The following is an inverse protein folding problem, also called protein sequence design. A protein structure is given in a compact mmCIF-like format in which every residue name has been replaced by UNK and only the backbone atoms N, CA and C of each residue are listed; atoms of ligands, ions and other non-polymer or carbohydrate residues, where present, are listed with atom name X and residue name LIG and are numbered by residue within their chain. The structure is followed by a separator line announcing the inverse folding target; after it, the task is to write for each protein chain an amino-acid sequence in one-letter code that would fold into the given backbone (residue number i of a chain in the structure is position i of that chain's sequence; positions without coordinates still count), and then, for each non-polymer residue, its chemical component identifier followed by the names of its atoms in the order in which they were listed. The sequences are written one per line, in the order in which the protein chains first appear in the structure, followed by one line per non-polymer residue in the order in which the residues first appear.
data_IF_589429247533
#
_entry.id   IF_589429247533
#
_cell.length_a   1.000
_cell.length_b   1.000
_cell.length_c   1.000
_cell.angle_alpha   90.00
_cell.angle_beta   90.00
_cell.angle_gamma   90.00
#
_symmetry.space_group_name_H-M   'P 1'
#
loop_
_entity.id
_entity.type
_entity.pdbx_description
1 polymer ?
#
# COMPACT_ATOMS: atom_id res chain seq x y z
N UNK A 1 25.45 -25.80 9.12
CA UNK A 1 25.82 -24.37 8.68
C UNK A 1 25.02 -24.51 7.40
N UNK A 2 23.62 -24.23 7.14
CA UNK A 2 22.60 -24.22 6.01
C UNK A 2 23.42 -22.78 4.80
N UNK A 3 24.23 -23.32 4.29
CA UNK A 3 24.31 -22.87 3.14
C UNK A 3 22.77 -21.79 2.58
N UNK A 4 23.16 -20.40 3.17
CA UNK A 4 22.01 -19.47 1.91
C UNK A 4 22.24 -19.57 0.41
N UNK A 5 21.27 -20.17 -0.43
CA UNK A 5 21.40 -20.10 -1.95
C UNK A 5 20.55 -18.73 -1.79
N UNK A 6 21.72 -18.21 -2.48
CA UNK A 6 20.90 -16.63 -3.20
C UNK A 6 19.44 -16.76 -4.22
N UNK A 7 18.61 -16.47 -3.35
CA UNK A 7 17.18 -15.93 -4.72
C UNK A 7 17.75 -15.21 -5.54
N UNK A 8 17.82 -15.96 -7.04
CA UNK A 8 18.05 -14.95 -7.84
C UNK A 8 17.14 -13.73 -8.24
N UNK A 9 16.14 -12.97 -7.56
CA UNK A 9 14.96 -12.17 -7.56
C UNK A 9 15.19 -11.55 -6.03
N UNK A 10 13.97 -10.12 -6.32
CA UNK A 10 13.25 -10.02 -5.23
C UNK A 10 12.85 -11.17 -4.59
N UNK A 11 12.86 -10.92 -3.04
CA UNK A 11 11.89 -12.45 -2.97
C UNK A 11 10.55 -11.86 -2.49
N UNK A 12 10.02 -12.45 -3.41
CA UNK A 12 8.56 -12.37 -3.72
C UNK A 12 7.87 -12.82 -2.24
N UNK A 13 7.23 -11.98 -1.67
CA UNK A 13 6.12 -12.17 -0.50
C UNK A 13 5.23 -12.83 -0.91
N UNK A 14 4.48 -13.46 0.23
CA UNK A 14 3.52 -14.54 0.10
C UNK A 14 2.40 -13.80 1.05
N UNK A 15 1.13 -13.92 0.93
CA UNK A 15 -0.02 -13.34 1.62
C UNK A 15 0.24 -13.56 2.51
N UNK A 16 0.89 -14.86 3.58
CA UNK A 16 1.23 -15.27 4.87
C UNK A 16 2.48 -14.23 5.42
N UNK A 17 3.83 -14.18 4.34
CA UNK A 17 4.91 -14.05 5.04
C UNK A 17 5.54 -12.51 3.84
N UNK A 18 5.26 -11.27 4.91
CA UNK A 18 5.85 -10.08 3.87
C UNK A 18 7.06 -9.94 4.29
N UNK A 19 8.00 -9.54 3.14
CA UNK A 19 9.38 -9.35 2.74
C UNK A 19 9.47 -7.67 2.92
N UNK A 20 8.24 -7.24 2.68
CA UNK A 20 8.13 -5.31 2.58
C UNK A 20 7.70 -4.67 3.83
N UNK A 21 7.59 -3.68 4.03
CA UNK A 21 7.46 -2.68 5.31
C UNK A 21 6.59 -1.82 4.56
N UNK A 22 6.01 -0.86 5.57
CA UNK A 22 5.29 0.09 5.27
C UNK A 22 6.64 1.26 5.98
N UNK A 23 6.99 1.67 5.50
CA UNK A 23 8.67 2.45 6.15
C UNK A 23 8.15 3.50 6.70
N UNK A 24 7.23 4.23 6.00
CA UNK A 24 6.90 6.05 6.57
C UNK A 24 5.48 6.21 6.83
N UNK A 25 5.10 5.60 8.01
CA UNK A 25 4.36 6.37 8.40
C UNK A 25 4.42 7.55 9.52
N UNK A 26 5.13 7.47 10.23
CA UNK A 26 5.60 8.75 10.77
C UNK A 26 6.27 9.67 9.84
N UNK A 27 6.04 11.36 9.74
CA UNK A 27 6.40 11.97 9.09
C UNK A 27 7.14 13.33 9.66
N UNK A 28 6.64 13.88 11.02
CA UNK A 28 6.48 14.22 12.05
C UNK A 28 6.84 13.44 13.38
N UNK A 29 8.30 14.02 14.34
CA UNK A 29 7.99 13.54 15.13
C UNK A 29 7.46 13.96 16.89
N UNK A 30 6.82 13.55 17.84
CA UNK A 30 6.40 13.82 19.11
C UNK A 30 6.42 12.97 19.83
N UNK A 31 5.83 12.99 21.20
CA UNK A 31 6.14 12.02 22.67
C UNK A 31 4.92 11.36 22.47
N UNK A 32 5.07 9.66 22.65
CA UNK A 32 4.15 8.80 22.24
C UNK A 32 3.50 7.86 23.74
N UNK A 33 3.07 8.64 24.48
CA UNK A 33 2.44 7.64 25.65
C UNK A 33 3.18 6.78 26.14
N UNK A 34 3.51 6.09 26.83
CA UNK A 34 4.29 5.13 27.68
C UNK A 34 3.55 4.11 28.51
N UNK A 35 2.31 3.74 28.40
CA UNK A 35 1.82 3.30 28.72
C UNK A 35 1.51 1.52 28.63
N UNK A 36 1.08 0.06 29.70
CA UNK A 36 1.45 -0.77 29.27
C UNK A 36 0.45 -1.20 28.66
N UNK A 37 -0.15 -1.35 27.47
CA UNK A 37 -1.19 -1.94 26.58
C UNK A 37 -0.74 -3.47 26.89
N UNK A 38 -1.99 -4.51 26.41
CA UNK A 38 -2.15 -5.95 26.19
C UNK A 38 -2.94 -5.75 24.76
N UNK A 39 -2.71 -6.52 23.88
CA UNK A 39 -2.91 -6.73 22.39
C UNK A 39 -4.32 -7.84 22.76
N UNK A 40 -5.21 -7.29 21.57
CA UNK A 40 -6.60 -8.59 22.15
C UNK A 40 -6.36 -9.54 21.22
N UNK A 41 -6.36 -10.96 22.50
CA UNK A 41 -6.02 -11.89 22.08
C UNK A 41 -7.00 -13.02 21.20
N UNK A 42 -8.37 -12.13 20.59
CA UNK A 42 -9.17 -12.28 19.69
C UNK A 42 -9.10 -11.83 18.38
N UNK A 43 -7.95 -11.08 18.16
CA UNK A 43 -7.88 -11.07 16.69
C UNK A 43 -7.75 -12.15 15.93
N UNK A 44 -8.10 -11.47 14.67
CA UNK A 44 -7.74 -12.96 13.86
C UNK A 44 -5.92 -12.29 12.96
N UNK A 45 -5.20 -13.93 13.37
CA UNK A 45 -4.17 -13.35 12.37
C UNK A 45 -3.70 -12.84 11.10
N UNK A 46 -2.94 -12.24 10.45
CA UNK A 46 -2.92 -10.83 9.45
C UNK A 46 -1.90 -11.86 8.45
N UNK A 47 -0.89 -11.40 9.04
CA UNK A 47 0.50 -12.14 8.35
C UNK A 47 1.61 -12.13 9.12
N UNK A 48 2.67 -13.03 8.87
CA UNK A 48 3.91 -12.64 9.68
C UNK A 48 5.36 -12.34 9.00
N UNK A 49 5.75 -11.55 9.65
CA UNK A 49 7.08 -10.54 9.19
C UNK A 49 8.00 -10.69 8.91
N UNK A 50 8.59 -10.34 8.00
CA UNK A 50 10.27 -11.27 8.56
C UNK A 50 11.49 -10.66 9.76
N UNK A 51 11.07 -9.54 9.97
CA UNK A 51 11.79 -8.59 10.55
C UNK A 51 11.37 -8.99 12.03
N UNK A 52 10.15 -9.48 12.31
CA UNK A 52 9.28 -8.87 13.61
C UNK A 52 9.35 -9.90 14.59
N UNK A 53 10.41 -11.36 14.23
CA UNK A 53 10.54 -12.24 15.22
C UNK A 53 9.85 -13.03 14.87
N UNK A 54 8.96 -14.43 15.78
CA UNK A 54 8.32 -15.13 15.73
C UNK A 54 7.11 -14.81 16.18
N UNK A 55 6.10 -14.81 15.20
CA UNK A 55 4.95 -14.62 15.75
C UNK A 55 3.78 -13.83 14.51
N UNK A 56 2.78 -13.65 14.60
CA UNK A 56 1.40 -13.46 13.41
C UNK A 56 1.39 -11.73 14.08
N UNK A 57 1.31 -10.81 13.00
CA UNK A 57 1.02 -9.80 13.29
C UNK A 57 -0.87 -9.80 13.13
N UNK A 58 -1.08 -9.24 14.59
CA UNK A 58 -2.67 -8.74 14.38
C UNK A 58 -3.26 -7.69 14.38
N UNK A 59 -2.69 -6.59 14.54
CA UNK A 59 -2.96 -5.36 14.42
C UNK A 59 -1.83 -4.55 13.69
N UNK A 60 -1.73 -4.40 12.22
CA UNK A 60 -0.59 -4.09 11.22
C UNK A 60 -0.38 -2.26 11.82
N UNK A 61 0.63 -1.43 11.35
CA UNK A 61 1.05 -0.78 11.58
C UNK A 61 0.08 0.46 10.32
N UNK A 62 -0.21 1.59 10.84
CA UNK A 62 -0.98 2.57 10.53
C UNK A 62 -2.17 2.34 10.41
N UNK A 63 -3.18 1.28 11.53
CA UNK A 63 -4.19 0.93 11.66
C UNK A 63 -4.73 2.06 12.95
N UNK A 64 -5.79 2.36 12.94
CA UNK A 64 -6.41 2.74 13.80
C UNK A 64 -6.96 2.32 15.32
N UNK A 65 -6.52 2.24 16.50
CA UNK A 65 -6.58 1.64 17.33
C UNK A 65 -7.33 2.15 18.68
N UNK A 66 -8.21 1.72 19.65
CA UNK A 66 -9.21 1.81 21.01
C UNK A 66 -8.94 0.70 22.05
N UNK A 67 -8.74 1.44 22.96
CA UNK A 67 -9.01 0.36 24.35
C UNK A 67 -10.65 -0.67 23.87
N UNK A 68 -10.52 -1.79 24.23
CA UNK A 68 -11.61 -2.67 24.02
C UNK A 68 -12.19 -2.35 25.12
N UNK A 69 -13.98 -2.36 24.70
CA UNK A 69 -14.83 -2.33 25.56
C UNK A 69 -15.72 -3.51 25.89
N UNK A 70 -15.03 -4.79 25.52
CA UNK A 70 -15.73 -5.86 25.78
C UNK A 70 -15.03 -6.57 26.76
N UNK A 71 -16.28 -6.91 27.30
CA UNK A 71 -16.22 -8.08 28.36
C UNK A 71 -15.54 -9.13 28.75
N UNK A 72 -13.96 -8.95 28.38
CA UNK A 72 -13.19 -10.37 28.69
C UNK A 72 -13.29 -11.18 29.91
N UNK A 73 -13.99 -11.34 31.10
CA UNK A 73 -14.42 -11.97 31.95
C UNK A 73 -14.97 -11.21 33.25
N UNK A 74 -14.82 -11.46 34.34
CA UNK A 74 -15.26 -11.65 35.88
C UNK A 74 -15.46 -9.75 36.27
N UNK A 75 -14.11 -8.79 35.81
CA UNK A 75 -14.47 -7.53 35.78
C UNK A 75 -14.13 -6.62 34.91
N UNK A 76 -14.91 -6.72 33.91
CA UNK A 76 -16.08 -6.01 32.99
C UNK A 76 -15.65 -4.66 32.68
N UNK A 77 -14.40 -4.43 32.13
CA UNK A 77 -14.28 -3.07 31.54
C UNK A 77 -12.89 -2.97 29.98
N UNK A 78 -13.07 -4.15 29.45
CA UNK A 78 -11.38 -4.14 28.63
C UNK A 78 -10.27 -4.39 28.71
N UNK A 79 -10.44 -4.93 29.97
CA UNK A 79 -8.88 -5.19 30.73
C UNK A 79 -8.76 -7.29 30.95
N UNK A 80 -7.82 -7.12 30.46
CA UNK A 80 -7.03 -8.80 30.74
C UNK A 80 -5.56 -8.81 32.04
N UNK A 81 -5.53 -10.23 32.38
CA UNK A 81 -4.30 -10.17 33.73
C UNK A 81 -3.52 -10.71 32.29
N UNK A 82 -2.28 -9.42 32.43
CA UNK A 82 -0.96 -9.85 31.96
C UNK A 82 -0.23 -10.89 32.60
N UNK A 83 0.43 -11.79 31.58
CA UNK A 83 1.31 -13.34 32.08
C UNK A 83 1.93 -13.54 33.04
N UNK A 84 2.93 -12.20 32.82
CA UNK A 84 4.03 -12.00 34.15
C UNK A 84 3.15 -11.83 34.95
N UNK A 85 2.85 -10.73 35.44
CA UNK A 85 2.63 -9.64 36.98
C UNK A 85 0.98 -10.40 37.14
N UNK A 86 0.38 -11.04 36.65
CA UNK A 86 -1.01 -11.26 36.97
C UNK A 86 -1.97 -10.00 37.35
N UNK A 87 -1.51 -8.62 36.85
CA UNK A 87 -2.03 -7.60 37.33
C UNK A 87 -2.80 -7.41 35.96
N UNK A 88 -4.12 -6.67 35.91
CA UNK A 88 -4.98 -6.03 34.77
C UNK A 88 -4.24 -4.49 34.39
N UNK A 89 -4.64 -5.50 33.30
CA UNK A 89 -3.85 -4.03 32.09
C UNK A 89 -5.13 -3.58 30.66
N UNK A 90 -5.44 -2.97 30.40
CA UNK A 90 -6.12 -2.43 29.57
C UNK A 90 -5.41 -2.87 28.00
N UNK A 91 -6.79 -3.59 27.43
CA UNK A 91 -6.46 -4.13 25.59
C UNK A 91 -6.52 -3.18 24.82
N UNK A 92 -5.79 -3.12 24.30
CA UNK A 92 -5.50 -2.57 22.80
C UNK A 92 -6.57 -3.78 21.47
N UNK A 93 -7.23 -2.83 21.03
CA UNK A 93 -8.09 -3.39 19.38
C UNK A 93 -8.09 -2.59 18.67
N UNK A 94 -8.41 -2.82 17.55
CA UNK A 94 -8.76 -2.07 16.19
C UNK A 94 -10.26 -1.10 16.32
N UNK A 95 -9.90 -0.04 16.42
CA UNK A 95 -11.25 1.04 16.33
C UNK A 95 -12.58 0.54 15.33
N UNK A 96 -13.60 0.75 15.55
CA UNK A 96 -14.23 0.17 15.18
C UNK A 96 -15.53 1.10 14.35
N UNK A 97 -15.08 2.39 14.70
CA UNK A 97 -15.94 3.81 14.14
C UNK A 97 -17.17 3.79 15.13
N UNK A 98 -16.67 2.89 16.47
CA UNK A 98 -18.33 3.16 17.42
C UNK A 98 -19.41 2.72 17.11
N UNK A 99 -19.27 1.78 16.50
CA UNK A 99 -19.94 0.58 15.90
C UNK A 99 -19.61 -0.79 16.75
N UNK A 100 -20.70 -1.46 17.13
CA UNK A 100 -20.31 -3.27 17.05
C UNK A 100 -19.92 -3.84 15.90
N UNK A 101 -19.52 -4.70 16.10
CA UNK A 101 -18.77 -5.22 14.88
C UNK A 101 -18.45 -7.01 14.89
N UNK A 102 -19.01 -7.89 14.66
CA UNK A 102 -19.42 -9.05 14.05
C UNK A 102 -17.82 -9.76 13.43
N UNK A 103 -17.08 -10.12 13.99
CA UNK A 103 -15.76 -9.97 13.69
C UNK A 103 -14.93 -12.23 13.63
N UNK A 104 -14.87 -12.62 12.94
CA UNK A 104 -13.86 -14.04 12.93
C UNK A 104 -12.85 -14.14 14.03
N UNK A 105 -12.59 -14.25 14.99
CA UNK A 105 -11.36 -14.57 15.59
C UNK A 105 -10.70 -15.58 15.26
N UNK A 106 -9.18 -15.62 15.95
CA UNK A 106 -8.13 -16.01 15.63
C UNK A 106 -7.98 -18.20 15.48
N UNK A 107 -9.34 -18.45 16.39
CA UNK A 107 -9.90 -19.54 17.09
C UNK A 107 -10.85 -19.88 15.76
N UNK A 108 -10.91 -19.12 14.77
CA UNK A 108 -12.47 -19.45 13.70
C UNK A 108 -13.40 -19.40 14.88
N UNK A 109 -13.77 -18.52 16.19
CA UNK A 109 -14.66 -18.89 16.60
C UNK A 109 -15.39 -16.91 16.75
N UNK A 110 -16.67 -16.68 16.32
CA UNK A 110 -17.01 -15.59 16.26
C UNK A 110 -17.25 -14.80 17.00
N UNK A 111 -17.02 -13.32 17.44
CA UNK A 111 -16.95 -12.70 18.53
C UNK A 111 -17.67 -11.15 18.36
N UNK A 112 -18.21 -10.61 18.91
CA UNK A 112 -18.41 -9.15 18.39
C UNK A 112 -17.55 -8.64 19.37
N UNK A 113 -16.75 -7.43 18.52
CA UNK A 113 -16.35 -6.61 19.08
C UNK A 113 -17.10 -4.93 19.37
N UNK A 114 -17.38 -4.86 20.93
CA UNK A 114 -18.54 -3.69 21.43
C UNK A 114 -17.75 -2.07 20.52
N UNK A 115 -19.16 -1.63 20.40
CA UNK A 115 -18.67 -0.05 20.25
C UNK A 115 -17.29 0.42 20.87
N UNK A 116 -16.51 0.88 19.93
CA UNK A 116 -15.15 1.55 21.27
C UNK A 116 -14.61 3.14 20.27
N UNK A 117 -14.04 3.44 21.34
CA UNK A 117 -13.47 5.06 21.07
C UNK A 117 -12.20 5.16 20.81
N UNK A 118 -12.11 5.93 19.42
CA UNK A 118 -10.53 5.80 18.76
C UNK A 118 -9.68 6.45 19.64
N UNK A 119 -8.07 5.85 20.05
CA UNK A 119 -7.29 6.90 20.65
C UNK A 119 -6.06 7.24 19.67
N UNK A 120 -6.31 6.56 18.98
CA UNK A 120 -4.61 6.67 18.18
C UNK A 120 -4.40 5.93 16.87
N UNK A 121 -3.07 5.86 17.02
CA UNK A 121 -2.91 4.92 15.64
C UNK A 121 -1.63 3.74 15.51
N UNK A 122 -1.41 2.93 15.44
CA UNK A 122 -0.45 1.90 15.94
C UNK A 122 0.99 2.21 15.00
N UNK A 123 1.93 2.76 16.05
CA UNK A 123 3.29 3.47 15.19
C UNK A 123 4.00 1.80 14.31
N UNK A 124 3.69 0.54 14.81
CA UNK A 124 4.58 -0.70 14.25
C UNK A 124 3.63 -1.59 14.10
N UNK A 125 4.24 -2.96 13.75
CA UNK A 125 3.08 -3.79 13.43
C UNK A 125 3.13 -4.75 14.91
N UNK A 126 2.08 -4.34 15.52
CA UNK A 126 1.76 -5.37 16.62
C UNK A 126 1.35 -6.79 16.81
N UNK A 127 2.03 -7.57 17.58
CA UNK A 127 2.25 -9.12 17.32
C UNK A 127 1.17 -8.99 18.28
N UNK A 128 0.57 -10.97 18.53
CA UNK A 128 0.02 -11.92 19.07
C UNK A 128 0.70 -11.64 20.05
N UNK A 129 0.16 -11.74 21.57
CA UNK A 129 0.88 -12.12 22.53
C UNK A 129 0.44 -13.54 22.46
N UNK A 130 2.04 -13.74 23.01
CA UNK A 130 2.06 -15.31 23.54
C UNK A 130 3.06 -15.06 24.48
N UNK A 131 3.23 -16.10 25.32
CA UNK A 131 4.38 -16.14 26.29
C UNK A 131 5.99 -16.78 25.80
N UNK A 132 6.67 -15.57 25.64
CA UNK A 132 8.01 -15.83 25.35
C UNK A 132 8.72 -14.84 26.61
N UNK A 133 9.79 -15.03 26.27
CA UNK A 133 11.38 -14.77 27.76
C UNK A 133 11.17 -12.98 27.83
N UNK A 134 10.31 -12.67 26.83
CA UNK A 134 10.91 -10.97 26.96
C UNK A 134 9.25 -10.33 26.91
N UNK A 135 8.26 -11.19 27.52
CA UNK A 135 6.97 -10.33 27.40
C UNK A 135 6.11 -10.08 26.77
N UNK A 136 6.41 -10.44 25.42
CA UNK A 136 5.59 -9.87 23.91
C UNK A 136 6.68 -8.65 23.55
N UNK A 137 5.52 -7.96 22.52
CA UNK A 137 5.66 -6.43 21.66
C UNK A 137 5.04 -5.96 22.83
N UNK A 138 5.54 -4.74 23.41
CA UNK A 138 4.52 -3.62 24.35
C UNK A 138 4.11 -2.88 22.89
N UNK A 139 2.76 -2.68 23.18
CA UNK A 139 2.17 -1.85 22.33
C UNK A 139 2.56 -0.13 21.88
N UNK A 140 2.75 0.36 21.31
CA UNK A 140 2.69 1.84 21.13
C UNK A 140 2.39 2.78 19.92
N UNK A 141 1.79 3.48 20.48
CA UNK A 141 0.49 4.31 19.99
C UNK A 141 0.66 5.85 19.87
N UNK A 142 0.11 6.50 18.44
CA UNK A 142 0.91 7.78 18.37
C UNK A 142 -0.50 8.67 18.02
N UNK A 143 -0.53 9.23 18.43
CA UNK A 143 -2.14 10.23 19.15
C UNK A 143 -1.82 11.91 18.52
N UNK A 144 -0.66 12.45 18.53
CA UNK A 144 -0.63 13.62 18.17
C UNK A 144 0.64 13.62 17.38
N UNK A 145 1.37 12.99 16.36
CA UNK A 145 1.97 13.26 15.18
C UNK A 145 1.19 13.52 13.93
N UNK A 146 1.94 13.77 12.79
CA UNK A 146 2.15 13.95 11.80
C UNK A 146 2.35 12.34 10.87
N UNK A 147 0.86 11.91 10.43
CA UNK A 147 1.52 10.81 9.63
C UNK A 147 0.90 10.70 8.11
N UNK A 148 1.59 9.83 7.22
CA UNK A 148 1.50 9.70 5.92
C UNK A 148 1.24 8.12 5.38
N UNK A 149 -0.12 8.16 5.13
CA UNK A 149 -0.90 6.99 4.38
C UNK A 149 -0.97 7.11 2.93
N UNK A 150 -1.09 5.53 2.29
CA UNK A 150 -1.21 5.80 1.01
C UNK A 150 -2.84 5.96 1.13
N UNK A 151 -2.95 6.42 -0.26
CA UNK A 151 -4.53 6.79 -0.52
C UNK A 151 -4.94 5.88 -1.90
N UNK A 152 -5.81 5.07 -1.35
CA UNK A 152 -6.41 4.31 -2.48
C UNK A 152 -8.05 4.20 -2.11
N UNK A 153 -8.82 4.88 -3.07
CA UNK A 153 -10.16 5.43 -3.26
C UNK A 153 -10.96 4.23 -2.70
N UNK A 154 -10.66 3.44 -3.18
CA UNK A 154 -11.81 2.12 -3.40
C UNK A 154 -11.44 1.35 -2.63
N UNK A 155 -12.29 0.92 -1.78
CA UNK A 155 -12.66 0.24 -0.62
C UNK A 155 -12.03 -1.44 -0.89
N UNK A 156 -12.38 -2.16 -1.88
CA UNK A 156 -12.22 -3.34 -2.01
C UNK A 156 -10.35 -3.60 -2.56
N UNK A 157 -9.54 -2.44 -3.01
CA UNK A 157 -8.41 -2.30 -3.42
C UNK A 157 -7.68 -2.22 -1.97
N UNK A 158 -8.59 -1.38 -1.29
CA UNK A 158 -7.61 -1.19 0.36
C UNK A 158 -7.31 -1.96 0.87
N UNK A 159 -8.95 -3.15 1.36
CA UNK A 159 -8.86 -4.17 1.81
C UNK A 159 -8.03 -5.29 1.53
N UNK A 160 -7.86 -5.26 0.07
CA UNK A 160 -5.84 -5.81 -0.22
C UNK A 160 -5.17 -5.85 0.25
N UNK A 161 -4.64 -4.57 1.31
CA UNK A 161 -3.71 -4.60 1.78
C UNK A 161 -3.88 -4.38 3.29
N UNK A 162 -3.27 -5.16 4.04
CA UNK A 162 -2.92 -5.44 5.44
C UNK A 162 -2.71 -4.30 6.29
N UNK A 163 -1.64 -3.48 6.18
CA UNK A 163 -1.32 -2.28 6.14
C UNK A 163 -2.44 -1.41 6.26
N UNK A 164 -1.94 0.08 7.19
CA UNK A 164 -3.36 1.22 6.98
C UNK A 164 -3.48 1.76 5.80
N UNK A 165 -4.19 2.19 5.43
CA UNK A 165 -4.52 2.79 4.35
C UNK A 165 -6.07 3.88 4.53
N UNK A 166 -6.24 4.81 3.63
CA UNK A 166 -6.91 5.79 3.69
C UNK A 166 -7.71 5.47 2.32
N UNK A 167 -9.15 5.58 2.07
CA UNK A 167 -10.51 5.02 1.32
C UNK A 167 -10.97 6.02 1.66
N UNK A 168 -11.86 6.39 0.45
CA UNK A 168 -12.95 7.15 0.02
C UNK A 168 -14.26 6.51 0.49
N UNK A 169 -15.00 6.67 1.75
CA UNK A 169 -16.13 6.12 2.03
C UNK A 169 -17.10 6.23 0.71
N UNK A 170 -16.99 7.09 -0.10
CA UNK A 170 -18.23 7.64 -1.25
C UNK A 170 -17.21 7.84 -2.46
N UNK A 171 -17.40 7.52 -3.11
CA UNK A 171 -16.49 7.92 -4.52
C UNK A 171 -17.11 9.27 -5.09
N UNK A 172 -17.95 9.76 -4.91
CA UNK A 172 -18.72 11.05 -5.52
C UNK A 172 -18.03 11.92 -4.67
N UNK A 173 -17.23 11.38 -3.20
CA UNK A 173 -17.38 12.63 -2.50
C UNK A 173 -15.46 12.56 -1.85
N UNK A 174 -14.60 12.90 -2.56
CA UNK A 174 -13.33 12.48 -2.20
C UNK A 174 -12.69 13.50 -1.20
N UNK A 175 -11.83 12.97 -0.19
CA UNK A 175 -11.19 13.48 0.51
C UNK A 175 -10.61 15.18 -0.05
N UNK A 176 -10.46 15.65 1.04
CA UNK A 176 -9.72 17.36 0.69
C UNK A 176 -9.10 17.53 1.74
N UNK A 177 -8.37 18.79 1.56
CA UNK A 177 -7.65 19.21 2.54
C UNK A 177 -8.46 20.02 3.76
N UNK A 178 -8.12 19.73 4.85
CA UNK A 178 -9.08 20.21 6.38
C UNK A 178 -9.99 19.11 6.54
N UNK A 179 -10.43 18.16 5.87
CA UNK A 179 -11.55 17.18 6.61
C UNK A 179 -11.20 16.44 7.51
N UNK A 180 -12.07 16.31 8.46
CA UNK A 180 -11.87 15.29 9.48
C UNK A 180 -11.82 13.60 9.07
N UNK A 181 -10.66 12.93 9.72
CA UNK A 181 -10.90 11.49 9.66
C UNK A 181 -11.67 10.73 11.17
N UNK A 182 -11.81 9.27 10.49
CA UNK A 182 -12.34 8.50 11.76
C UNK A 182 -11.89 6.82 10.79
N UNK A 183 -11.86 6.40 12.28
CA UNK A 183 -12.14 4.81 11.94
C UNK A 183 -13.09 4.15 10.81
N UNK A 184 -13.33 3.16 10.04
CA UNK A 184 -14.14 2.02 9.82
C UNK A 184 -13.83 1.52 10.60
N UNK A 185 -14.52 0.11 10.19
CA UNK A 185 -14.66 -1.22 10.71
C UNK A 185 -13.72 -1.55 11.43
N UNK A 186 -12.34 -1.51 10.52
CA UNK A 186 -11.60 -2.33 11.12
C UNK A 186 -10.11 -1.66 10.92
N UNK A 187 -10.18 -0.40 11.81
CA UNK A 187 -9.01 0.68 11.93
C UNK A 187 -8.59 1.67 10.93
N UNK A 188 -8.68 1.31 9.61
CA UNK A 188 -8.78 2.31 8.58
C UNK A 188 -9.25 3.47 8.53
N UNK A 189 -8.54 4.53 7.81
CA UNK A 189 -9.14 5.87 7.45
C UNK A 189 -10.17 6.13 6.43
N UNK A 190 -10.87 6.62 7.33
CA UNK A 190 -12.12 7.47 5.87
C UNK A 190 -12.69 9.24 6.88
N UNK A 191 -12.86 9.40 5.25
CA UNK A 191 -13.59 11.06 5.81
C UNK A 191 -14.79 10.70 6.62
N UNK A 192 -14.44 11.64 7.65
CA UNK A 192 -15.19 11.46 8.73
C UNK A 192 -17.13 12.18 8.15
N UNK A 193 -18.16 11.58 7.61
CA UNK A 193 -19.87 12.15 6.90
C UNK A 193 -20.12 13.26 7.73
N UNK A 194 -19.96 14.21 8.50
CA UNK A 194 -19.96 15.77 8.83
C UNK A 194 -21.30 16.25 7.90
N UNK A 195 -20.87 16.45 6.99
CA UNK A 195 -21.34 17.13 5.69
C UNK A 195 -22.70 16.65 5.36
N UNK A 196 -22.74 15.31 5.36
CA UNK A 196 -24.22 14.16 4.99
C UNK A 196 -24.73 14.19 6.71
N UNK A 197 -24.86 14.47 7.99
CA UNK A 197 -24.76 14.61 9.09
C UNK A 197 -25.54 15.77 9.28
N UNK A 198 -24.90 17.11 8.94
CA UNK A 198 -25.26 18.33 8.65
C UNK A 198 -26.93 18.74 7.80
N UNK A 199 -26.26 18.53 6.88
CA UNK A 199 -27.59 18.49 5.78
C UNK A 199 -28.69 17.42 5.98
N UNK A 200 -28.70 16.44 7.19
CA UNK A 200 -30.13 15.70 7.50
C UNK A 200 -30.01 16.36 8.77
N UNK A 201 -29.79 16.40 9.14
CA UNK A 201 -29.87 17.83 10.46
C UNK A 201 -30.78 18.88 10.54
N UNK A 202 -30.23 19.78 9.14
CA UNK A 202 -31.11 20.74 8.63
C UNK A 202 -32.28 20.17 8.10
N UNK A 203 -32.36 19.07 6.94
CA UNK A 203 -33.61 18.61 6.29
C UNK A 203 -34.70 18.27 7.31
N UNK A 204 -34.35 17.57 8.50
CA UNK A 204 -35.00 16.94 9.63
C UNK A 204 -35.82 18.33 10.37
N UNK A 205 -35.04 19.45 10.89
CA UNK A 205 -35.22 20.56 11.19
C UNK A 205 -36.78 21.57 10.42
N UNK A 206 -35.88 21.57 9.40
CA UNK A 206 -36.91 21.83 8.24
C UNK A 206 -38.32 21.05 8.35
N UNK A 207 -38.26 20.34 7.72
CA UNK A 207 -39.88 19.18 8.17
C UNK A 207 -40.53 19.15 9.35
N UNK A 208 -39.58 19.60 10.64
CA UNK A 208 -40.27 19.81 12.14
C UNK A 208 -40.19 18.63 12.76
N UNK A 209 -39.25 17.29 12.06
CA UNK A 209 -38.86 15.82 12.72
C UNK A 209 -38.23 16.26 13.76
N UNK A 210 -38.83 15.63 15.16
CA UNK A 210 -37.88 15.78 16.21
C UNK A 210 -37.30 14.40 16.36
N UNK A 211 -37.98 13.68 15.97
CA UNK A 211 -37.77 12.39 16.40
C UNK A 211 -36.19 12.15 15.15
N UNK A 212 -35.75 12.59 14.06
CA UNK A 212 -34.97 12.18 13.64
C UNK A 212 -34.06 13.53 13.63
N UNK A 213 -34.48 14.86 14.02
CA UNK A 213 -33.61 15.38 14.92
C UNK A 213 -32.24 14.75 15.82
N UNK A 214 -33.27 14.54 16.67
CA UNK A 214 -32.37 14.06 17.87
C UNK A 214 -31.85 12.53 17.37
N UNK A 215 -31.69 11.42 16.25
CA UNK A 215 -31.39 10.89 15.47
C UNK A 215 -29.56 11.22 15.43
N UNK A 216 -30.05 12.63 14.96
CA UNK A 216 -28.52 13.01 13.60
C UNK A 216 -28.19 13.71 15.04
N UNK A 217 -28.72 14.44 16.24
CA UNK A 217 -27.71 14.87 17.10
C UNK A 217 -26.66 13.99 17.89
N UNK A 218 -27.36 12.79 18.32
CA UNK A 218 -26.94 11.83 18.76
C UNK A 218 -25.64 11.04 17.59
N UNK A 219 -25.40 11.34 16.62
CA UNK A 219 -24.62 10.81 15.55
C UNK A 219 -23.83 12.07 15.25
N UNK A 220 -23.91 12.63 15.38
CA UNK A 220 -23.15 13.77 15.36
C UNK A 220 -22.24 14.12 16.48
N UNK A 221 -22.79 14.07 17.97
CA UNK A 221 -21.96 13.56 19.16
C UNK A 221 -21.23 12.35 19.28
N UNK A 222 -21.52 11.33 18.50
CA UNK A 222 -21.05 9.93 18.07
C UNK A 222 -19.74 9.97 17.11
N UNK A 223 -20.16 10.95 16.31
CA UNK A 223 -18.53 11.02 14.77
C UNK A 223 -17.44 12.09 15.78
N UNK A 224 -17.99 12.65 16.42
CA UNK A 224 -17.15 14.24 17.53
C UNK A 224 -15.97 13.04 18.06
N UNK A 225 -16.85 12.02 18.71
CA UNK A 225 -15.74 11.54 20.03
C UNK A 225 -15.17 10.67 19.20
N UNK A 226 -15.40 10.20 18.05
CA UNK A 226 -14.20 8.84 16.88
C UNK A 226 -13.66 9.84 16.04
N UNK A 227 -13.23 11.29 16.01
CA UNK A 227 -12.78 11.80 15.07
C UNK A 227 -10.81 11.82 15.61
N UNK A 228 -10.24 11.01 14.74
CA UNK A 228 -8.95 10.71 14.78
C UNK A 228 -7.80 12.08 14.30
N UNK A 229 -8.37 12.59 13.62
CA UNK A 229 -6.80 13.80 13.24
C UNK A 229 -7.88 14.71 12.18
N UNK A 230 -6.92 15.27 11.30
CA UNK A 230 -7.40 16.26 10.35
C UNK A 230 -6.61 15.96 9.13
N UNK A 231 -6.82 15.65 7.90
CA UNK A 231 -6.38 15.89 6.25
C UNK A 231 -5.48 17.06 6.32
N UNK A 232 -4.10 17.20 6.38
CA UNK A 232 -3.49 18.33 6.20
C UNK A 232 -3.19 18.40 4.80
N UNK A 233 -2.88 17.53 3.78
CA UNK A 233 -2.75 17.38 2.42
C UNK A 233 -2.78 16.27 2.01
N UNK A 234 -3.44 16.60 0.74
CA UNK A 234 -3.87 15.35 -0.08
C UNK A 234 -2.73 15.24 -1.69
N UNK A 235 -1.68 14.33 -1.97
CA UNK A 235 -0.82 14.14 -2.52
C UNK A 235 -1.88 12.71 -3.72
N UNK A 236 -1.66 13.44 -4.82
CA UNK A 236 -2.17 12.77 -5.84
C UNK A 236 -1.23 12.67 -6.60
N UNK A 237 -0.31 13.26 -6.83
CA UNK A 237 0.77 13.32 -8.26
C UNK A 237 1.56 11.91 -8.54
N UNK A 238 1.91 11.06 -9.08
CA UNK A 238 2.38 9.64 -9.35
C UNK A 238 3.69 9.93 -10.86
N UNK A 239 4.85 10.61 -10.28
CA UNK A 239 5.75 10.14 -9.23
C UNK A 239 5.68 11.50 -8.58
N UNK A 240 5.69 11.73 -6.96
CA UNK A 240 5.30 12.79 -6.44
C UNK A 240 6.53 13.84 -6.81
N UNK A 241 6.58 15.11 -6.88
CA UNK A 241 7.19 16.07 -7.10
C UNK A 241 8.77 16.21 -6.58
N UNK A 242 9.40 16.17 -7.02
CA UNK A 242 10.75 15.95 -6.40
C UNK A 242 11.46 14.67 -7.16
N UNK A 243 10.71 13.82 -7.68
CA UNK A 243 10.87 12.91 -9.27
C UNK A 243 12.36 13.51 -10.09
N UNK A 244 12.96 14.69 -10.00
CA UNK A 244 13.73 15.18 -10.79
C UNK A 244 15.03 14.28 -10.41
N UNK A 245 15.38 13.82 -9.63
CA UNK A 245 16.71 12.62 -9.12
C UNK A 245 16.62 11.71 -9.84
N UNK A 246 15.59 11.30 -10.57
CA UNK A 246 15.30 10.02 -11.65
C UNK A 246 15.64 10.66 -12.99
N UNK A 247 16.64 11.79 -13.40
CA UNK A 247 16.92 11.32 -14.61
C UNK A 247 18.20 10.62 -14.57
N UNK A 248 17.75 9.29 -14.77
CA UNK A 248 18.89 8.10 -15.22
C UNK A 248 19.20 9.16 -16.63
N UNK A 249 20.68 8.54 -16.64
CA UNK A 249 21.24 8.42 -17.99
C UNK A 249 20.02 7.78 -19.21
N UNK A 250 19.91 8.68 -20.50
CA UNK A 250 19.43 7.86 -21.40
C UNK A 250 19.95 6.66 -22.19
N UNK A 251 19.68 5.61 -22.07
CA UNK A 251 20.02 4.72 -22.67
C UNK A 251 20.78 5.04 -23.94
N UNK A 252 20.76 6.07 -24.53
CA UNK A 252 21.62 6.80 -25.56
C UNK A 252 23.04 7.00 -24.98
N UNK A 253 22.75 8.15 -24.14
CA UNK A 253 24.01 8.37 -23.62
C UNK A 253 24.46 7.23 -22.61
N UNK A 254 24.37 6.20 -21.82
CA UNK A 254 24.20 5.01 -21.47
C UNK A 254 25.56 4.12 -22.79
N UNK A 255 24.91 4.06 -24.03
CA UNK A 255 25.41 3.28 -24.74
C UNK A 255 26.97 4.38 -25.31
N UNK A 256 27.37 5.84 -25.55
CA UNK A 256 27.84 6.77 -25.74
C UNK A 256 29.28 6.69 -24.84
N UNK A 257 28.95 6.60 -23.28
CA UNK A 257 29.93 6.68 -22.45
C UNK A 257 30.68 5.48 -22.41
N UNK A 258 32.00 5.98 -22.56
CA UNK A 258 33.89 5.58 -21.78
C UNK A 258 33.60 4.29 -20.86
N UNK A 259 32.72 4.55 -20.01
CA UNK A 259 32.36 3.54 -18.88
C UNK A 259 32.08 2.09 -19.28
N UNK A 260 31.16 1.92 -20.81
CA UNK A 260 30.52 0.79 -21.11
C UNK A 260 31.57 -0.02 -21.59
N UNK A 261 32.81 0.39 -22.15
CA UNK A 261 34.33 -0.54 -23.28
C UNK A 261 35.20 0.53 -22.15
N UNK A 262 35.93 -0.21 -20.98
CA UNK A 262 37.10 -0.08 -20.94
C UNK A 262 38.03 0.43 -21.79
N UNK A 263 38.49 1.19 -22.33
CA UNK A 263 39.47 1.14 -23.26
C UNK A 263 40.78 1.83 -22.60
N UNK A 264 40.78 2.19 -21.52
CA UNK A 264 42.29 2.19 -20.42
C UNK A 264 42.40 1.41 -19.68
N UNK A 265 42.10 0.07 -19.42
CA UNK A 265 42.50 -0.86 -18.71
C UNK A 265 42.23 -0.58 -17.09
N UNK A 266 42.35 0.25 -16.37
CA UNK A 266 41.81 0.11 -14.84
C UNK A 266 41.19 -0.84 -14.08
N UNK A 267 41.05 -1.26 -13.37
CA UNK A 267 40.19 -2.37 -12.54
C UNK A 267 39.75 -1.07 -11.04
N UNK A 268 38.46 -1.65 -10.98
CA UNK A 268 38.35 -1.13 -9.35
C UNK A 268 38.54 -0.99 -8.50
N UNK A 269 39.62 -2.51 -8.45
CA UNK A 269 40.61 -2.74 -7.15
C UNK A 269 41.69 -1.63 -6.96
N UNK A 270 42.13 -0.73 -7.56
CA UNK A 270 43.13 0.33 -7.69
C UNK A 270 42.58 1.03 -7.27
N UNK A 271 41.21 1.48 -7.21
CA UNK A 271 40.78 2.90 -6.25
C UNK A 271 40.62 2.97 -5.12
N UNK A 272 40.82 2.10 -3.82
CA UNK A 272 40.73 2.13 -2.92
C UNK A 272 41.26 1.25 -1.64
N UNK A 273 42.28 0.89 -1.65
CA UNK A 273 43.37 0.60 -0.33
C UNK A 273 44.10 1.46 0.44
N UNK A 274 43.98 2.53 -0.08
CA UNK A 274 44.97 3.53 1.19
C UNK A 274 44.14 3.92 2.18
N UNK A 275 43.19 4.60 2.38
CA UNK A 275 42.97 5.24 3.55
C UNK A 275 42.07 5.43 3.99
N UNK A 276 41.05 3.79 3.78
CA UNK A 276 40.16 4.03 4.56
C UNK A 276 38.94 4.68 5.06
N UNK A 277 38.86 5.36 3.89
CA UNK A 277 37.19 6.47 3.80
C UNK A 277 35.93 5.32 3.16
N UNK A 278 35.16 5.29 3.95
CA UNK A 278 33.73 4.55 3.45
C UNK A 278 32.87 5.93 2.71
N UNK A 279 32.82 5.52 1.43
CA UNK A 279 32.85 6.27 0.54
C UNK A 279 31.38 7.40 0.58
N UNK A 280 31.61 8.08 -0.32
CA UNK A 280 30.26 8.95 -0.55
C UNK A 280 28.62 8.46 -1.16
N UNK A 281 27.95 9.16 -0.93
CA UNK A 281 26.36 8.78 -1.08
C UNK A 281 25.85 8.09 -2.56
N UNK A 282 27.05 8.20 -3.27
CA UNK A 282 26.73 7.35 -4.69
C UNK A 282 28.21 6.74 -4.97
N UNK A 283 28.61 5.97 -4.00
CA UNK A 283 29.20 5.11 -3.96
C UNK A 283 28.94 3.38 -3.72
N UNK A 284 29.68 2.42 -4.16
CA UNK A 284 29.25 1.12 -5.01
C UNK A 284 28.74 0.03 -3.68
N UNK A 285 27.49 -0.65 -3.66
CA UNK A 285 26.93 -1.19 -2.82
C UNK A 285 27.16 -2.74 -3.51
N UNK A 286 27.69 -3.88 -3.31
CA UNK A 286 28.28 -4.56 -3.62
C UNK A 286 26.78 -5.59 -4.50
N UNK A 287 25.89 -4.58 -4.56
CA UNK A 287 24.47 -5.53 -5.30
C UNK A 287 23.97 -4.83 -6.82
N UNK A 288 25.21 -3.78 -7.14
CA UNK A 288 25.39 -3.09 -7.99
C UNK A 288 26.39 -3.39 -9.01
N UNK A 289 26.76 -4.64 -8.82
CA UNK A 289 27.39 -5.38 -9.67
C UNK A 289 26.96 -6.37 -10.35
N UNK A 290 26.78 -7.04 -11.89
CA UNK A 290 26.84 -8.35 -12.69
C UNK A 290 27.90 -8.41 -13.32
N UNK A 291 29.14 -9.07 -12.94
CA UNK A 291 30.27 -9.27 -13.35
C UNK A 291 30.95 -8.12 -13.52
N UNK A 292 31.56 -7.11 -14.57
CA UNK A 292 32.42 -5.97 -14.54
C UNK A 292 31.37 -4.61 -14.64
N UNK A 293 30.17 -5.47 -14.85
CA UNK A 293 29.02 -4.02 -15.28
C UNK A 293 28.19 -3.10 -13.85
N UNK A 294 28.37 -2.19 -14.44
CA UNK A 294 27.74 -1.05 -12.82
C UNK A 294 26.41 -1.27 -13.35
N UNK A 295 25.49 -1.72 -12.43
CA UNK A 295 24.12 -1.24 -12.53
C UNK A 295 24.06 -0.29 -11.60
N UNK A 296 23.46 1.16 -11.97
CA UNK A 296 23.01 1.56 -11.11
C UNK A 296 21.32 1.25 -10.43
N UNK A 297 20.82 0.68 -9.18
CA UNK A 297 20.08 0.21 -8.95
C UNK A 297 18.82 1.63 -8.67
N UNK A 298 18.09 2.02 -8.63
CA UNK A 298 16.72 2.76 -7.74
C UNK A 298 17.95 3.35 -6.47
N UNK A 299 17.34 4.14 -5.85
CA UNK A 299 17.13 4.63 -4.71
C UNK A 299 16.37 3.40 -3.80
N UNK A 300 17.44 3.24 -2.68
CA UNK A 300 16.72 2.27 -1.72
C UNK A 300 15.33 3.19 -1.12
N UNK A 301 13.89 2.19 -0.91
CA UNK A 301 12.87 2.58 -0.98
C UNK A 301 12.27 3.34 -1.46
N UNK A 302 12.16 3.22 -2.82
CA UNK A 302 11.58 3.89 -3.96
C UNK A 302 11.65 2.47 -4.82
N UNK A 303 10.50 2.87 -5.73
CA UNK A 303 9.92 1.78 -6.95
C UNK A 303 9.46 1.89 -8.08
N UNK A 304 9.16 1.00 -9.33
CA UNK A 304 8.82 1.38 -10.32
C UNK A 304 7.03 1.17 -10.18
N UNK A 305 6.06 1.50 -9.21
CA UNK A 305 4.98 1.42 -9.77
C UNK A 305 4.97 -0.08 -9.62
N UNK A 306 5.50 -1.12 -9.08
CA UNK A 306 5.35 -2.52 -9.30
C UNK A 306 3.55 -3.26 -9.21
N UNK A 307 3.40 -2.97 -8.42
CA UNK A 307 1.52 -2.82 -8.23
C UNK A 307 0.38 -1.90 -8.68
N UNK A 308 0.75 -0.70 -9.31
CA UNK A 308 0.14 0.25 -9.65
C UNK A 308 -0.33 -0.30 -11.02
N UNK A 309 -1.66 -0.30 -11.19
CA UNK A 309 -1.64 -0.52 -12.42
C UNK A 309 -2.32 0.39 -13.44
N UNK A 310 -1.63 0.75 -14.30
CA UNK A 310 -1.37 2.02 -15.15
C UNK A 310 -2.43 1.64 -16.84
N UNK A 311 -3.63 2.06 -17.08
CA UNK A 311 -4.36 1.88 -18.14
C UNK A 311 -4.03 2.56 -19.80
N UNK A 312 -3.60 1.36 -20.81
CA UNK A 312 -2.76 1.98 -22.05
C UNK A 312 -4.40 1.91 -22.82
N UNK A 313 -4.72 2.76 -23.39
CA UNK A 313 -6.05 2.63 -24.55
C UNK A 313 -5.13 2.60 -26.26
N UNK A 314 -5.50 1.80 -27.21
CA UNK A 314 -5.64 1.95 -28.32
C UNK A 314 -4.01 1.73 -28.83
N UNK A 315 -3.10 1.62 -27.91
CA UNK A 315 -1.29 1.50 -28.74
C UNK A 315 -1.72 0.88 -29.58
N UNK A 316 -0.76 1.22 -30.84
CA UNK A 316 -0.52 0.50 -31.79
C UNK A 316 1.05 -0.15 -31.22
N UNK A 317 0.56 -1.37 -31.54
CA UNK A 317 1.57 -2.39 -30.92
C UNK A 317 2.16 -3.34 -32.54
N UNK A 318 1.57 -2.45 -33.67
CA UNK A 318 2.35 -2.89 -35.08
C UNK A 318 1.39 -2.89 -36.22
N UNK A 319 1.69 -3.11 -37.33
CA UNK A 319 0.77 -2.82 -39.03
C UNK A 319 1.41 -4.29 -39.46
N UNK A 320 -0.03 -4.42 -39.99
CA UNK A 320 -0.37 -5.97 -41.16
C UNK A 320 -0.34 -5.07 -42.44
N UNK A 321 0.66 -5.29 -43.05
CA UNK A 321 0.90 -4.94 -44.63
C UNK A 321 -0.06 -5.31 -45.34
N UNK A 322 -0.76 -4.92 -46.48
CA UNK A 322 -1.45 -4.99 -47.83
C UNK A 322 -0.68 -7.06 -48.26
N UNK A 323 -1.53 -7.42 -48.84
CA UNK A 323 -0.66 -8.90 -49.25
C UNK A 323 -0.65 -9.80 -48.15
N UNK A 324 -0.10 -9.45 -46.79
CA UNK A 324 -0.02 -10.80 -45.30
C UNK A 324 -1.04 -11.15 -45.46
N UNK A 325 -0.63 -12.52 -44.81
CA UNK A 325 -2.17 -13.32 -44.22
C UNK A 325 -1.13 -14.44 -43.26
N UNK A 326 -2.25 -14.46 -42.00
CA UNK A 326 -1.84 -15.39 -41.23
C UNK A 326 -0.81 -15.06 -39.91
N UNK A 327 0.01 -15.60 -39.06
CA UNK A 327 0.13 -15.54 -37.67
C UNK A 327 0.90 -14.60 -37.44
N UNK A 328 1.07 -13.38 -37.26
CA UNK A 328 2.15 -11.98 -36.54
C UNK A 328 2.08 -11.63 -35.39
N UNK A 329 3.64 -11.88 -35.08
CA UNK A 329 4.31 -11.89 -34.15
C UNK A 329 4.53 -10.35 -33.45
N UNK A 330 3.85 -9.27 -33.06
CA UNK A 330 4.00 -8.22 -32.26
C UNK A 330 4.08 -8.40 -30.72
N UNK A 331 4.72 -6.90 -30.55
CA UNK A 331 5.58 -6.71 -29.41
C UNK A 331 5.05 -5.34 -28.55
N UNK A 332 4.40 -5.79 -27.51
CA UNK A 332 4.08 -4.16 -26.54
C UNK A 332 5.11 -4.25 -25.66
N UNK A 333 6.07 -2.63 -25.80
CA UNK A 333 6.51 -2.63 -24.48
C UNK A 333 6.38 -2.23 -23.36
N UNK A 334 5.54 -1.62 -23.40
CA UNK A 334 4.69 -1.64 -21.42
C UNK A 334 4.43 -2.38 -20.79
N UNK A 335 5.49 -3.39 -19.83
CA UNK A 335 4.94 -4.49 -19.22
C UNK A 335 5.94 -4.70 -17.50
N UNK A 336 5.47 -5.27 -16.82
CA UNK A 336 4.35 -6.69 -17.69
C UNK A 336 3.16 -6.21 -17.44
N UNK A 337 2.32 -7.10 -18.34
CA UNK A 337 0.87 -6.31 -18.68
C UNK A 337 0.07 -7.43 -17.61
N UNK A 338 -0.72 -6.78 -17.10
CA UNK A 338 -2.17 -7.83 -16.18
C UNK A 338 -3.17 -8.72 -16.70
N UNK A 339 -2.24 -9.83 -16.45
CA UNK A 339 -3.52 -10.77 -17.36
C UNK A 339 -4.65 -10.63 -17.22
N UNK A 340 -5.21 -11.19 -18.43
CA UNK A 340 -6.67 -10.56 -18.62
C UNK A 340 -7.34 -9.69 -18.69
N UNK A 341 -6.64 -8.63 -18.66
CA UNK A 341 -6.81 -6.92 -18.91
C UNK A 341 -6.26 -6.89 -20.80
N UNK A 342 -5.75 -7.61 -21.27
CA UNK A 342 -5.33 -7.25 -22.99
C UNK A 342 -6.78 -7.84 -23.93
N UNK A 343 -7.02 -6.96 -24.58
CA UNK A 343 -7.96 -6.05 -25.77
C UNK A 343 -7.25 -5.85 -27.41
N UNK A 344 -7.20 -7.05 -28.00
CA UNK A 344 -6.38 -6.56 -29.42
C UNK A 344 -7.25 -6.06 -30.52
N UNK A 345 -7.47 -4.99 -31.03
CA UNK A 345 -8.34 -4.84 -32.04
C UNK A 345 -7.58 -4.74 -33.34
N UNK A 346 -8.17 -4.82 -34.53
CA UNK A 346 -7.96 -4.70 -35.69
C UNK A 346 -9.14 -3.91 -36.69
N UNK A 347 -8.77 -2.72 -37.27
CA UNK A 347 -9.79 -1.98 -37.69
C UNK A 347 -11.03 -1.49 -36.64
N UNK A 348 -10.79 -1.51 -35.02
CA UNK A 348 -11.42 -1.40 -34.59
C UNK A 348 -12.43 -2.39 -33.72
N UNK A 349 -12.26 -3.40 -34.79
CA UNK A 349 -12.62 -4.71 -34.48
C UNK A 349 -12.05 -5.79 -33.12
N UNK A 350 -12.56 -6.20 -32.26
CA UNK A 350 -11.69 -7.36 -31.22
C UNK A 350 -11.53 -8.36 -32.11
N UNK A 351 -10.36 -8.81 -31.83
CA UNK A 351 -9.61 -9.73 -32.52
C UNK A 351 -8.79 -10.67 -31.05
N UNK A 352 -8.74 -12.13 -30.95
CA UNK A 352 -8.61 -12.52 -30.03
C UNK A 352 -7.22 -13.19 -30.29
N UNK A 353 -6.25 -13.21 -29.10
CA UNK A 353 -4.46 -13.16 -29.63
C UNK A 353 -4.85 -14.91 -29.60
N UNK A 354 -3.76 -15.19 -30.43
CA UNK A 354 -3.21 -16.90 -30.08
C UNK A 354 -2.75 -17.31 -28.81
N UNK A 355 -1.76 -16.03 -28.75
CA UNK A 355 -0.85 -16.14 -27.78
C UNK A 355 -0.74 -15.09 -27.10
N UNK A 356 -0.29 -14.74 -25.40
CA UNK A 356 0.77 -14.15 -24.89
C UNK A 356 1.25 -14.26 -23.82
N UNK A 357 2.56 -13.58 -23.97
CA UNK A 357 3.64 -13.26 -22.90
C UNK A 357 3.24 -12.40 -22.30
N UNK A 358 2.52 -12.36 -20.65
CA UNK A 358 2.60 -11.19 -20.13
C UNK A 358 3.55 -10.52 -19.67
N UNK A 359 4.65 -11.21 -19.51
CA UNK A 359 5.79 -10.77 -18.36
C UNK A 359 6.80 -10.04 -19.86
N UNK A 360 6.86 -11.03 -21.33
CA UNK A 360 7.70 -10.12 -22.10
C UNK A 360 7.21 -9.24 -23.31
N UNK A 361 5.90 -9.32 -23.07
CA UNK A 361 4.98 -8.05 -23.87
C UNK A 361 4.85 -9.04 -25.35
N UNK A 362 5.20 -9.85 -25.70
CA UNK A 362 4.80 -10.80 -26.57
C UNK A 362 3.62 -11.16 -27.05
N UNK A 363 2.73 -10.81 -28.85
CA UNK A 363 1.38 -10.89 -28.18
C UNK A 363 1.55 -11.13 -29.91
N UNK A 364 0.95 -12.72 -30.70
CA UNK A 364 0.93 -13.52 -31.63
C UNK A 364 -0.73 -13.28 -32.10
N UNK A 365 -1.30 -12.89 -32.79
CA UNK A 365 -2.17 -13.01 -33.66
C UNK A 365 -2.09 -13.38 -34.62
N UNK A 366 -3.49 -14.33 -35.35
CA UNK A 366 -4.03 -14.59 -36.86
C UNK A 366 -4.49 -13.13 -37.16
N UNK A 367 -3.96 -12.73 -38.65
CA UNK A 367 -4.58 -11.72 -39.16
C UNK A 367 -4.73 -11.83 -40.87
N UNK A 368 -5.69 -11.63 -41.50
CA UNK A 368 -5.73 -11.68 -43.01
C UNK A 368 -5.90 -10.36 -43.51
N UNK A 369 -4.87 -9.60 -43.94
CA UNK A 369 -4.73 -8.74 -45.03
C UNK A 369 -4.17 -9.05 -46.52
N UNK A 370 -4.61 -9.86 -47.22
CA UNK A 370 -4.77 -10.80 -48.31
C UNK A 370 -5.03 -9.69 -49.41
N UNK A 371 -6.36 -9.36 -49.11
CA UNK A 371 -7.29 -8.53 -50.26
C UNK A 371 -7.24 -7.18 -49.64
N UNK A 372 -6.56 -6.17 -48.34
CA UNK A 372 -6.19 -5.23 -48.59
C UNK A 372 -5.94 -4.22 -49.52
N UNK A 373 -6.79 -3.35 -49.42
CA UNK A 373 -5.66 -2.18 -50.44
C UNK A 373 -4.45 -0.85 -49.76
N UNK A 374 -4.59 -1.47 -48.58
CA UNK A 374 -3.70 -0.35 -46.98
C UNK A 374 -3.43 -1.20 -46.18
N UNK A 375 -2.53 -0.70 -45.17
CA UNK A 375 -1.81 -0.95 -44.17
C UNK A 375 -2.84 -1.65 -42.73
N UNK A 376 -2.92 -2.46 -42.54
CA UNK A 376 -3.68 -2.28 -40.74
C UNK A 376 -3.19 -1.98 -39.42
N UNK A 377 -3.31 -1.28 -39.02
CA UNK A 377 -3.04 -1.08 -37.30
C UNK A 377 -4.18 -2.42 -36.53
N UNK A 378 -2.73 -2.61 -35.58
CA UNK A 378 -3.04 -3.67 -34.83
C UNK A 378 -3.08 -3.35 -33.62
N UNK A 379 -3.86 -2.56 -32.54
CA UNK A 379 -3.71 -2.27 -31.58
C UNK A 379 -3.87 -2.43 -30.10
N UNK A 380 -3.72 -2.27 -28.83
CA UNK A 380 -4.11 -3.25 -27.69
C UNK A 380 -4.24 -2.29 -26.95
N UNK A 381 -5.84 -2.24 -25.88
CA UNK A 381 -5.75 -1.45 -24.80
C UNK A 381 -5.94 -2.63 -23.58
N UNK A 382 -5.06 -2.09 -22.61
CA UNK A 382 -4.37 -2.98 -21.66
C UNK A 382 -4.20 -2.45 -20.32
N UNK A 383 -4.00 -3.19 -19.32
CA UNK A 383 -3.29 -2.55 -18.32
C UNK A 383 -1.81 -3.23 -17.98
N UNK A 384 -0.91 -2.40 -17.23
CA UNK A 384 0.39 -2.86 -17.48
C UNK A 384 0.58 -2.31 -15.80
N UNK A 385 1.57 -2.62 -15.15
CA UNK A 385 2.32 -2.45 -14.29
C UNK A 385 3.93 -2.26 -14.00
N UNK A 386 4.60 -1.56 -12.80
CA UNK A 386 6.05 -1.46 -13.60
C UNK A 386 5.96 0.10 -14.24
N UNK A 387 5.00 1.07 -14.59
CA UNK A 387 5.04 1.89 -15.41
C UNK A 387 5.42 3.28 -15.08
N UNK A 388 5.53 3.48 -13.63
CA UNK A 388 5.99 4.76 -12.95
C UNK A 388 7.25 4.62 -11.97
N UNK A 389 7.66 4.97 -12.65
CA UNK A 389 9.41 5.37 -11.71
C UNK A 389 9.68 6.00 -10.57
N UNK A 390 10.00 5.64 -9.52
CA UNK A 390 9.90 6.12 -8.72
C UNK A 390 8.47 6.74 -7.32
N UNK A 391 8.34 5.68 -7.51
CA UNK A 391 6.77 5.61 -6.71
C UNK A 391 7.28 5.48 -5.03
N UNK A 392 7.04 5.91 -3.92
CA UNK A 392 7.72 5.21 -2.42
C UNK A 392 7.24 3.96 -2.13
N UNK A 393 8.06 3.12 -1.77
CA UNK A 393 6.92 1.90 -1.24
C UNK A 393 6.21 1.75 -0.75
N UNK A 394 5.81 2.70 0.23
CA UNK A 394 4.18 2.93 1.18
C UNK A 394 3.17 3.39 0.04
N UNK A 395 3.53 3.62 -1.45
CA UNK A 395 2.20 3.90 -1.92
C UNK A 395 2.17 3.00 -2.80
N UNK A 396 3.47 2.43 -3.23
CA UNK A 396 3.42 1.13 -4.56
C UNK A 396 2.09 0.17 -4.17
N UNK A 397 0.57 0.02 -4.03
CA UNK A 397 -0.42 -0.67 -3.85
C UNK A 397 -1.01 -0.69 -5.02
N UNK A 398 -1.89 -1.81 -5.33
CA UNK A 398 -3.05 -1.68 -6.38
C UNK A 398 -4.00 -0.70 -5.90
N UNK A 399 -4.72 -0.13 -7.02
CA UNK A 399 -5.29 1.27 -6.71
C UNK A 399 -4.65 2.54 -6.31
N UNK A 400 -4.04 2.53 -5.45
CA UNK A 400 -3.06 3.37 -4.89
C UNK A 400 -3.21 4.64 -6.26
N UNK A 401 -3.51 5.64 -5.48
CA UNK A 401 -3.32 7.16 -6.56
C UNK A 401 -2.61 8.03 -5.81
N UNK A 402 -2.34 7.92 -4.80
CA UNK A 402 -1.18 8.91 -3.97
C UNK A 402 -1.01 8.55 -2.75
N UNK A 403 -1.20 9.68 -1.53
CA UNK A 403 -1.03 9.51 -0.37
C UNK A 403 -1.66 10.69 0.71
N UNK A 404 -2.41 10.63 1.95
CA UNK A 404 -3.26 11.26 2.44
C UNK A 404 -2.51 11.15 3.70
N UNK A 405 -2.04 12.67 4.01
CA UNK A 405 -1.10 13.26 4.96
C UNK A 405 -2.39 13.81 5.72
N UNK A 406 -2.12 13.06 7.42
CA UNK A 406 -3.33 13.40 8.12
C UNK A 406 -2.47 14.07 9.65
N UNK A 407 -2.72 15.12 10.38
CA UNK A 407 -2.24 15.76 11.65
C UNK A 407 -3.40 15.05 12.71
N UNK A 408 -2.84 13.78 13.23
CA UNK A 408 -3.69 13.32 14.54
C UNK A 408 -3.65 14.69 15.72
N UNK A 409 -4.47 14.30 16.62
CA UNK A 409 -5.48 15.40 17.17
C UNK A 409 -6.21 14.40 18.50
N UNK A 410 -5.22 13.75 19.02
CA UNK A 410 -6.09 12.65 19.95
C UNK A 410 -5.21 13.09 21.44
#
# INVERSE_FOLDING_TARGET
MAMFRGIAGPIKSTQDQYMRTNTKLQAGTHDSPGEKFLVDNRLKRLFRYHFGGDGWVVIPKGRIVAPATDNFGESQDGVINDFDGNVKRPVLTLANGGKDVTEVGKDGTNHVRKANRAIGVAYGNLYEEFVDGFNGMQPTIENEIYIELPYIPKKSDAEEIEWGSFYDADLADFVKNGDFVISDENGRFIKAPFEKVYAALDAAATAGDLAEYNVQVKELGRLQEQVVGQVWSVETNLPPQGWLKWVTWSTEDMRQDDKWINNSGFRPEDMGATDGFPGYPYDKTYRNMEGQKYFPRAIPGLTNGANIEVPFTDLVIGTVQPGQSGRHDLRIWQVPIVEGSLVVTANGTPIQPTYVDYELGLVTVNFDNAAGSAPVDIKATFKATGQIPGVPTNWDWKGSVGAVRILLQK
#
